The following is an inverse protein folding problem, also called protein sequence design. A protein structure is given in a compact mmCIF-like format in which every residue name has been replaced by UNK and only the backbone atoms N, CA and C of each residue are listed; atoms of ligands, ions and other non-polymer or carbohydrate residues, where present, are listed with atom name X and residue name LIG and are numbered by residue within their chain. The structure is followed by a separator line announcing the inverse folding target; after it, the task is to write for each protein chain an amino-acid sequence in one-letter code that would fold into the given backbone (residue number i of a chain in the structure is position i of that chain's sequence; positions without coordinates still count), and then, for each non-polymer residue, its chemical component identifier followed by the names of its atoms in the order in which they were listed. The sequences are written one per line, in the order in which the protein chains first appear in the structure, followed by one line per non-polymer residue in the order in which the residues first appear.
data_IF_300142630345
#
_entry.id   IF_300142630345
#
_cell.length_a   1.000
_cell.length_b   1.000
_cell.length_c   1.000
_cell.angle_alpha   90.00
_cell.angle_beta   90.00
_cell.angle_gamma   90.00
#
_symmetry.space_group_name_H-M   'P 1'
#
loop_
_entity.id
_entity.type
_entity.pdbx_description
1 polymer ?
#
# COMPACT_ATOMS: atom_id res chain seq x y z
N UNK A 1 0.98 13.41 -9.11
CA UNK A 1 0.07 12.78 -8.91
C UNK A 1 0.69 12.44 -7.53
N UNK A 2 1.18 10.89 -8.49
CA UNK A 2 1.43 9.68 -7.47
C UNK A 2 2.31 9.89 -6.13
N UNK A 3 3.71 10.91 -6.14
CA UNK A 3 4.07 11.33 -4.98
C UNK A 3 3.44 11.38 -3.63
N UNK A 4 1.73 12.32 -4.22
CA UNK A 4 1.05 12.13 -3.14
C UNK A 4 0.77 11.31 -2.72
N UNK A 5 0.08 10.39 -3.68
CA UNK A 5 -0.68 9.65 -3.14
C UNK A 5 0.53 8.36 -2.40
N UNK A 6 1.40 8.13 -2.39
CA UNK A 6 2.87 7.42 -2.15
C UNK A 6 2.48 7.98 -0.34
N UNK A 7 2.82 9.49 -0.23
CA UNK A 7 3.13 10.27 0.84
C UNK A 7 1.77 9.86 1.68
N UNK A 8 0.35 9.61 1.47
CA UNK A 8 -0.91 9.24 1.89
C UNK A 8 -0.65 8.39 2.41
N UNK A 9 0.10 7.67 1.53
CA UNK A 9 -0.03 5.37 1.64
C UNK A 9 0.95 5.39 3.11
N UNK A 10 1.72 6.21 2.87
CA UNK A 10 2.70 6.18 3.88
C UNK A 10 2.57 7.03 4.87
N UNK A 11 1.68 8.04 5.18
CA UNK A 11 1.12 8.48 6.90
C UNK A 11 0.25 7.39 7.12
N UNK A 12 -0.81 6.63 6.44
CA UNK A 12 -2.03 5.86 6.95
C UNK A 12 -0.91 4.94 7.59
N UNK A 13 0.03 4.00 6.48
CA UNK A 13 0.95 3.57 7.43
C UNK A 13 1.50 3.53 9.00
N UNK A 14 2.00 4.70 9.05
CA UNK A 14 2.64 4.90 10.25
C UNK A 14 1.79 5.40 11.13
N UNK A 15 0.31 6.17 11.01
CA UNK A 15 -0.65 6.34 11.74
C UNK A 15 -1.04 4.37 12.21
N UNK A 16 -1.54 3.64 11.34
CA UNK A 16 -1.55 2.35 11.94
C UNK A 16 -0.62 1.82 12.51
N UNK A 17 0.56 1.63 12.34
CA UNK A 17 1.80 1.42 13.06
C UNK A 17 1.92 2.03 14.76
N UNK A 18 1.45 3.02 14.69
CA UNK A 18 1.52 4.01 16.32
C UNK A 18 -0.09 3.43 16.95
N UNK A 19 -0.95 3.02 16.17
CA UNK A 19 -2.57 2.40 16.97
C UNK A 19 -1.93 1.16 16.91
N UNK A 20 -0.90 0.29 16.83
CA UNK A 20 -0.32 -0.85 17.14
C UNK A 20 -1.06 -2.17 16.50
N UNK A 21 -1.51 -1.79 15.08
CA UNK A 21 -1.88 -2.73 14.45
C UNK A 21 -0.87 -3.05 13.55
N UNK A 22 -0.89 -4.37 13.06
CA UNK A 22 0.08 -5.09 12.42
C UNK A 22 1.14 -4.68 11.18
N UNK A 23 1.94 -4.18 11.23
CA UNK A 23 2.80 -3.41 10.50
C UNK A 23 3.04 -4.31 9.26
N UNK A 24 3.16 -5.79 9.60
CA UNK A 24 3.39 -6.65 8.47
C UNK A 24 2.45 -7.13 6.96
N UNK A 25 1.05 -6.79 7.91
CA UNK A 25 0.19 -6.89 6.74
C UNK A 25 -0.66 -5.78 6.27
N UNK A 26 -0.39 -4.55 7.53
CA UNK A 26 -0.98 -2.89 6.56
C UNK A 26 0.13 -2.23 5.61
N UNK A 27 1.14 -2.74 5.80
CA UNK A 27 2.38 -2.55 4.41
C UNK A 27 1.78 -2.93 3.37
N UNK A 28 1.72 -4.19 2.70
CA UNK A 28 1.39 -4.24 1.65
C UNK A 28 -0.10 -3.95 1.54
N UNK A 29 -0.96 -4.18 1.98
CA UNK A 29 -2.72 -3.31 1.99
C UNK A 29 -2.74 -2.03 1.66
N UNK A 30 -1.94 -1.08 2.13
CA UNK A 30 -1.56 0.50 1.75
C UNK A 30 -1.02 0.48 0.45
N UNK A 31 0.14 -0.26 0.40
CA UNK A 31 0.37 -0.39 -1.41
C UNK A 31 -0.09 -0.22 -2.31
N UNK A 32 -0.95 -1.56 -2.16
CA UNK A 32 -1.87 -1.95 -3.01
C UNK A 32 -3.43 -1.01 -2.92
N UNK A 33 -3.89 -0.75 -2.06
CA UNK A 33 -4.56 0.41 -2.18
C UNK A 33 -3.70 2.02 -2.75
N UNK A 34 -2.79 2.10 -2.94
CA UNK A 34 -2.34 3.13 -3.44
C UNK A 34 -2.83 3.31 -5.09
N UNK A 35 -1.66 1.75 -5.57
CA UNK A 35 -1.72 1.04 -6.41
C UNK A 35 -3.20 1.21 -7.47
N UNK A 36 -4.10 0.63 -6.86
CA UNK A 36 -5.33 1.03 -6.92
C UNK A 36 -6.21 2.20 -7.20
N UNK A 37 -5.19 3.17 -6.35
CA UNK A 37 -6.08 4.31 -6.93
C UNK A 37 -4.99 5.38 -8.24
N UNK A 38 -3.79 4.94 -8.50
CA UNK A 38 -2.87 5.45 -9.25
C UNK A 38 -2.99 4.76 -10.89
N UNK A 39 -3.26 3.32 -10.48
CA UNK A 39 -3.21 2.59 -11.80
C UNK A 39 -3.86 1.19 -11.44
N UNK A 40 -5.34 0.75 -11.66
CA UNK A 40 -6.05 -0.23 -11.42
C UNK A 40 -5.56 -1.49 -12.25
N UNK A 41 -5.58 -1.40 -13.62
CA UNK A 41 -4.65 -2.15 -14.40
C UNK A 41 -3.46 -3.41 -13.61
N UNK A 42 -2.26 -2.02 -13.10
CA UNK A 42 -1.41 -2.86 -12.49
C UNK A 42 -1.60 -3.73 -10.88
N UNK A 43 -2.78 -3.59 -10.72
CA UNK A 43 -3.01 -4.41 -9.00
C UNK A 43 -3.01 -6.23 -9.33
N UNK A 44 -2.86 -6.38 -10.23
CA UNK A 44 -2.79 -8.16 -10.61
C UNK A 44 -0.83 -8.35 -10.89
N UNK A 45 -0.34 -7.71 -11.17
CA UNK A 45 1.03 -7.61 -11.34
C UNK A 45 1.84 -6.85 -10.03
N UNK A 46 0.97 -5.81 -9.19
CA UNK A 46 1.60 -5.81 -8.18
C UNK A 46 1.31 -6.67 -7.08
N UNK A 47 0.35 -7.27 -7.33
CA UNK A 47 0.19 -8.11 -6.08
C UNK A 47 0.63 -9.93 -6.28
N UNK A 48 1.00 -10.41 -7.43
CA UNK A 48 2.05 -11.30 -7.63
C UNK A 48 3.22 -11.07 -7.26
N UNK A 49 4.28 -9.92 -7.53
CA UNK A 49 5.03 -9.15 -7.23
C UNK A 49 5.65 -9.05 -5.56
N UNK A 50 4.21 -9.04 -4.44
CA UNK A 50 4.40 -8.74 -3.16
C UNK A 50 3.58 -10.21 -2.16
N UNK A 51 3.27 -11.13 -3.03
CA UNK A 51 2.46 -12.21 -2.38
C UNK A 51 3.02 -13.57 -3.12
N UNK A 52 2.95 -13.36 -4.34
CA UNK A 52 2.91 -15.07 -5.00
C UNK A 52 4.69 -15.24 -5.54
N UNK A 53 6.08 -14.32 -5.28
CA UNK A 53 6.97 -14.43 -5.57
C UNK A 53 8.11 -15.71 -4.79
#
# INVERSE_FOLDING_TARGET
MDVLIAAAALALLMLAAYRGLSVIVMAPLLAMAAVLVTDPAQVPAAFSGLFME
#
